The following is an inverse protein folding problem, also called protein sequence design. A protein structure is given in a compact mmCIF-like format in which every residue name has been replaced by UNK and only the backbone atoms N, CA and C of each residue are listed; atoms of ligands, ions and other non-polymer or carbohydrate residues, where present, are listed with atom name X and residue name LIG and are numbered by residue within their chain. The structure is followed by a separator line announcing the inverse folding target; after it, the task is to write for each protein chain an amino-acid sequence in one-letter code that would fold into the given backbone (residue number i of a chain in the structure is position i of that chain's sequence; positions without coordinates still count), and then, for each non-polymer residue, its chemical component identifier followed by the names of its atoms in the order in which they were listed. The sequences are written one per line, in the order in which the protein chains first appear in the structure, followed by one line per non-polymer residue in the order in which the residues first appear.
data_IF_447035844088
#
_entry.id   IF_447035844088
#
_cell.length_a   1.000
_cell.length_b   1.000
_cell.length_c   1.000
_cell.angle_alpha   90.00
_cell.angle_beta   90.00
_cell.angle_gamma   90.00
#
_symmetry.space_group_name_H-M   'P 1'
#
loop_
_entity.id
_entity.type
_entity.pdbx_description
1 polymer ?
#
# COMPACT_ATOMS: atom_id res chain seq x y z
N UNK A 1 20.51 8.62 -7.43
CA UNK A 1 21.39 8.27 -8.23
C UNK A 1 21.55 8.75 -9.96
N UNK A 2 22.81 9.52 -10.15
CA UNK A 2 23.08 9.92 -11.14
C UNK A 2 23.37 9.15 -12.53
N UNK A 3 22.91 9.12 -13.63
CA UNK A 3 23.52 8.07 -14.62
C UNK A 3 24.98 8.05 -14.59
N UNK A 4 25.35 6.74 -14.83
CA UNK A 4 26.83 6.08 -15.44
C UNK A 4 27.30 7.26 -16.84
N UNK A 5 28.20 8.56 -16.49
CA UNK A 5 29.14 9.58 -17.11
C UNK A 5 28.20 10.74 -16.41
N UNK A 6 27.58 10.84 -15.65
CA UNK A 6 27.32 12.38 -15.21
C UNK A 6 27.74 13.32 -14.46
N UNK A 7 27.84 14.76 -14.55
CA UNK A 7 29.27 15.12 -14.15
C UNK A 7 28.56 15.58 -12.78
N UNK A 8 29.24 15.47 -11.41
CA UNK A 8 29.20 16.12 -9.93
C UNK A 8 28.26 16.92 -9.93
N UNK A 9 26.94 17.34 -9.47
CA UNK A 9 26.34 17.76 -8.80
C UNK A 9 25.98 17.83 -6.79
N UNK A 10 26.78 18.88 -6.67
CA UNK A 10 26.15 19.03 -4.91
C UNK A 10 25.10 19.28 -4.75
N UNK A 11 24.37 18.59 -3.68
CA UNK A 11 22.88 19.08 -3.49
C UNK A 11 23.48 18.40 -1.67
N UNK A 12 22.24 19.49 -0.67
CA UNK A 12 22.77 19.41 0.49
C UNK A 12 21.54 18.57 0.30
N UNK A 13 21.43 17.04 1.27
CA UNK A 13 20.13 16.18 1.90
C UNK A 13 19.83 16.54 3.20
N UNK A 14 18.90 17.32 3.24
CA UNK A 14 18.40 17.81 4.53
C UNK A 14 17.83 15.99 4.73
N UNK A 15 18.53 15.50 6.39
CA UNK A 15 18.35 14.61 6.89
C UNK A 15 16.16 14.38 7.18
N UNK A 16 15.47 13.91 6.18
CA UNK A 16 14.29 13.27 6.51
C UNK A 16 13.98 12.43 7.86
N UNK A 17 13.72 12.48 8.55
CA UNK A 17 13.45 11.58 9.62
C UNK A 17 12.26 10.57 9.12
N UNK A 18 12.15 9.66 8.41
CA UNK A 18 11.45 8.71 8.24
C UNK A 18 11.23 7.57 9.25
N UNK A 19 10.12 8.06 10.38
CA UNK A 19 9.40 7.34 11.13
C UNK A 19 8.44 6.41 10.48
N UNK A 20 8.82 5.62 10.30
CA UNK A 20 7.80 4.41 9.83
C UNK A 20 7.38 3.12 11.18
N UNK A 21 6.19 3.80 11.26
CA UNK A 21 6.20 2.74 12.64
C UNK A 21 5.29 1.38 12.32
N UNK A 22 6.14 0.51 12.42
CA UNK A 22 5.00 -0.97 12.50
C UNK A 22 5.09 -1.22 13.57
N UNK A 23 3.75 -1.66 13.90
CA UNK A 23 2.98 -1.93 14.97
C UNK A 23 3.69 -3.11 15.36
N UNK A 24 4.00 -3.28 16.82
CA UNK A 24 4.80 -4.60 17.44
C UNK A 24 6.03 -4.19 18.04
N UNK A 25 6.69 -2.96 18.06
CA UNK A 25 7.94 -1.95 18.47
C UNK A 25 8.77 -2.50 18.43
N UNK A 26 9.43 -1.93 17.12
CA UNK A 26 10.90 -1.09 17.53
C UNK A 26 11.10 -0.54 16.15
N UNK A 27 11.79 0.80 16.10
CA UNK A 27 12.69 1.22 15.27
C UNK A 27 13.64 1.00 14.32
N UNK A 28 13.40 1.48 13.20
CA UNK A 28 14.74 0.99 12.43
C UNK A 28 15.18 2.75 11.79
N UNK A 29 16.54 3.28 12.45
CA UNK A 29 16.76 4.60 11.61
C UNK A 29 18.00 4.28 10.72
N UNK A 30 17.66 4.27 9.80
CA UNK A 30 18.60 4.52 7.96
C UNK A 30 18.96 6.20 8.34
N UNK A 31 20.82 5.83 8.72
CA UNK A 31 21.32 7.08 8.75
C UNK A 31 22.63 6.53 7.61
N UNK A 32 21.75 7.26 5.91
CA UNK A 32 23.19 7.17 4.74
C UNK A 32 24.11 8.50 5.02
N UNK A 33 25.51 7.40 5.07
CA UNK A 33 26.73 8.30 5.65
C UNK A 33 27.61 7.87 4.69
N UNK A 34 28.27 9.03 4.20
CA UNK A 34 29.10 8.81 3.03
C UNK A 34 30.66 9.21 3.53
N UNK A 35 31.45 8.26 3.96
CA UNK A 35 32.89 8.40 3.92
C UNK A 35 33.29 8.09 2.49
N UNK A 36 35.02 8.65 2.76
CA UNK A 36 35.43 8.70 1.65
C UNK A 36 37.54 8.84 2.65
N UNK A 37 37.24 7.11 2.03
CA UNK A 37 38.94 7.22 2.04
C UNK A 37 39.57 7.02 0.94
N UNK A 38 40.79 7.85 0.98
CA UNK A 38 41.56 7.75 -0.73
C UNK A 38 40.55 7.89 -1.83
N UNK A 39 40.71 7.73 -3.17
CA UNK A 39 39.71 8.10 -3.94
C UNK A 39 38.22 7.52 -4.22
N UNK A 40 38.14 6.44 -3.22
CA UNK A 40 36.88 6.00 -3.14
C UNK A 40 35.91 6.65 -1.98
N UNK A 41 34.52 6.65 -2.73
CA UNK A 41 33.69 7.02 -1.74
C UNK A 41 32.83 5.46 -1.04
N UNK A 42 32.12 5.68 -0.10
CA UNK A 42 31.54 3.85 0.95
C UNK A 42 30.00 4.88 1.07
N UNK A 43 29.26 4.29 0.91
CA UNK A 43 27.54 4.51 1.31
C UNK A 43 28.09 3.40 2.19
N UNK A 44 27.48 3.76 3.29
CA UNK A 44 26.85 2.92 4.76
C UNK A 44 25.41 2.99 4.54
N UNK A 45 24.43 1.84 4.39
CA UNK A 45 23.54 1.63 4.90
C UNK A 45 23.45 0.26 5.81
N UNK A 46 22.86 0.38 7.02
CA UNK A 46 22.75 -0.68 8.06
C UNK A 46 23.31 -1.97 7.91
N UNK A 47 24.93 -1.74 7.84
CA UNK A 47 26.03 -2.91 8.11
C UNK A 47 25.72 -4.14 6.99
N UNK A 48 25.48 -3.40 5.69
CA UNK A 48 25.70 -4.07 4.48
C UNK A 48 27.12 -3.38 3.67
N UNK A 49 27.85 -4.21 3.95
CA UNK A 49 29.53 -3.26 2.88
C UNK A 49 29.06 -4.15 1.62
N UNK A 50 29.02 -2.94 0.68
CA UNK A 50 29.15 -3.17 -0.73
C UNK A 50 30.58 -2.75 -1.57
N UNK A 51 31.19 -3.58 -1.44
CA UNK A 51 32.48 -3.78 -1.47
C UNK A 51 32.46 -3.54 -3.43
N UNK A 52 32.81 -2.26 -4.22
CA UNK A 52 32.79 -2.33 -5.24
C UNK A 52 33.85 -2.68 -6.18
N UNK A 53 33.92 -4.15 -6.30
CA UNK A 53 35.33 -4.44 -7.09
C UNK A 53 34.35 -5.02 -8.37
N UNK A 54 35.80 -4.71 -9.70
CA UNK A 54 35.37 -4.70 -10.78
C UNK A 54 34.93 -5.74 -11.48
N UNK A 55 33.40 -5.88 -11.59
CA UNK A 55 32.38 -6.57 -12.18
C UNK A 55 31.25 -6.14 -11.98
N UNK A 56 30.67 -5.31 -12.56
CA UNK A 56 29.55 -4.49 -12.57
C UNK A 56 28.08 -5.46 -11.94
N UNK A 57 27.79 -5.88 -11.24
CA UNK A 57 26.21 -6.31 -10.40
C UNK A 57 25.68 -5.03 -10.83
N UNK A 58 24.67 -4.23 -11.68
CA UNK A 58 24.10 -3.26 -11.20
C UNK A 58 22.99 -3.63 -10.77
N UNK A 59 23.07 -3.66 -9.30
CA UNK A 59 22.00 -3.82 -8.54
C UNK A 59 20.91 -2.22 -8.72
N UNK A 60 19.59 -2.17 -9.17
CA UNK A 60 19.23 -0.75 -9.42
C UNK A 60 18.43 -0.61 -8.33
N UNK A 61 18.21 0.27 -8.10
CA UNK A 61 16.78 0.70 -7.09
C UNK A 61 15.45 0.00 -7.38
N UNK A 62 15.41 -0.16 -8.71
CA UNK A 62 14.01 -1.10 -9.32
C UNK A 62 14.73 -2.32 -8.63
N UNK A 63 15.61 -2.84 -9.29
CA UNK A 63 15.68 -4.60 -8.29
C UNK A 63 15.66 -4.78 -6.95
N UNK A 64 16.15 -3.69 -6.23
CA UNK A 64 16.26 -3.40 -4.71
C UNK A 64 14.44 -3.99 -4.12
N UNK A 65 13.90 -2.78 -4.84
CA UNK A 65 12.80 -2.44 -4.24
C UNK A 65 11.75 -3.39 -5.30
N UNK A 66 11.50 -3.73 -6.26
CA UNK A 66 10.90 -5.12 -6.67
C UNK A 66 10.96 -6.19 -6.22
N UNK A 67 12.31 -6.52 -5.42
CA UNK A 67 12.82 -7.95 -4.41
C UNK A 67 12.83 -7.23 -2.90
N UNK A 68 12.60 -5.89 -2.81
CA UNK A 68 12.01 -5.88 -1.18
C UNK A 68 11.00 -6.17 -0.71
N UNK A 69 10.97 -7.42 -0.49
CA UNK A 69 9.89 -8.17 0.09
C UNK A 69 10.31 -7.94 1.87
N UNK A 70 8.76 -7.82 2.39
CA UNK A 70 9.14 -7.33 3.59
C UNK A 70 9.53 -8.83 4.72
N UNK A 71 10.45 -8.61 5.13
CA UNK A 71 11.29 -10.05 5.65
C UNK A 71 10.66 -9.54 7.05
N UNK A 72 10.86 -10.93 7.97
CA UNK A 72 10.92 -11.04 9.39
C UNK A 72 11.90 -11.39 9.76
N UNK A 73 11.88 -10.03 10.80
CA UNK A 73 13.18 -9.90 11.99
C UNK A 73 12.63 -10.99 13.27
N UNK A 74 13.38 -12.06 12.94
CA UNK A 74 12.50 -12.79 13.92
C UNK A 74 14.00 -12.78 15.38
N UNK A 75 12.94 -11.74 16.34
CA UNK A 75 14.11 -11.07 17.80
C UNK A 75 13.24 -12.44 18.47
N UNK A 76 13.84 -13.47 18.78
CA UNK A 76 14.03 -14.00 19.70
C UNK A 76 14.07 -13.71 21.36
N UNK A 77 12.62 -12.79 21.60
CA UNK A 77 12.78 -12.36 23.23
C UNK A 77 12.04 -13.76 23.37
N UNK A 78 12.17 -14.16 24.56
CA UNK A 78 10.99 -15.10 25.55
C UNK A 78 9.51 -14.72 25.67
N UNK A 79 8.99 -15.49 25.27
CA UNK A 79 7.69 -15.21 25.26
C UNK A 79 7.11 -14.39 26.60
N UNK A 80 6.56 -13.53 26.69
CA UNK A 80 5.85 -12.54 27.82
C UNK A 80 5.15 -13.69 28.49
N UNK A 81 5.47 -13.83 30.12
CA UNK A 81 4.27 -14.56 30.85
C UNK A 81 2.90 -14.48 30.71
N UNK A 82 2.36 -13.34 30.18
CA UNK A 82 0.77 -13.37 30.02
C UNK A 82 0.48 -13.82 28.61
N UNK A 83 1.29 -14.24 27.27
CA UNK A 83 1.00 -14.64 26.22
C UNK A 83 -0.17 -15.27 25.79
N UNK A 84 -1.07 -15.25 25.33
CA UNK A 84 -2.27 -15.88 25.14
C UNK A 84 -2.34 -15.87 23.24
N UNK A 85 -3.69 -16.17 22.99
CA UNK A 85 -4.60 -16.39 21.99
C UNK A 85 -4.15 -15.20 21.09
N UNK A 86 -4.83 -13.97 21.67
CA UNK A 86 -4.54 -13.00 20.64
C UNK A 86 -3.40 -12.44 20.62
N UNK A 87 -2.06 -12.55 21.50
CA UNK A 87 -0.81 -12.05 21.24
C UNK A 87 0.00 -13.31 19.62
N UNK A 88 -0.90 -14.90 20.00
CA UNK A 88 -0.23 -15.40 19.26
C UNK A 88 -0.74 -15.11 17.88
N UNK A 89 -2.45 -14.83 17.76
CA UNK A 89 -2.84 -14.61 16.30
C UNK A 89 -2.18 -13.46 15.19
N UNK A 90 -1.58 -12.75 16.37
CA UNK A 90 -1.48 -11.11 15.23
C UNK A 90 0.20 -11.75 14.67
N UNK A 91 1.45 -12.87 14.62
CA UNK A 91 2.30 -13.11 13.46
C UNK A 91 1.26 -13.38 12.42
N UNK A 92 -0.14 -14.08 12.43
CA UNK A 92 -1.46 -14.52 11.25
C UNK A 92 -1.36 -13.26 10.68
N UNK A 93 -1.57 -12.24 11.62
CA UNK A 93 -2.34 -10.97 10.67
C UNK A 93 -1.34 -10.36 10.13
N UNK A 94 0.06 -10.39 10.79
CA UNK A 94 0.82 -9.57 10.30
C UNK A 94 1.46 -10.19 8.86
N UNK A 95 1.28 -11.90 8.41
CA UNK A 95 1.74 -12.40 6.95
C UNK A 95 0.84 -11.81 6.32
N UNK A 96 -0.54 -11.58 6.66
CA UNK A 96 -1.80 -11.72 5.98
C UNK A 96 -1.74 -10.28 4.93
N UNK A 97 -1.44 -9.23 6.21
CA UNK A 97 -0.94 -7.87 6.02
C UNK A 97 0.01 -7.54 5.02
N UNK A 98 0.89 -8.34 5.06
CA UNK A 98 2.13 -8.06 4.48
C UNK A 98 2.48 -9.07 2.92
N UNK A 99 1.37 -10.19 3.10
CA UNK A 99 1.68 -10.71 1.80
C UNK A 99 2.82 -11.62 1.97
N UNK A 100 2.81 -12.45 3.58
CA UNK A 100 4.29 -13.33 3.65
C UNK A 100 3.67 -14.85 4.38
N UNK A 101 2.24 -14.63 4.33
CA UNK A 101 1.42 -16.12 4.30
C UNK A 101 1.15 -16.38 3.05
N UNK A 102 0.27 -17.23 3.50
CA UNK A 102 0.06 -18.26 3.96
C UNK A 102 1.61 -19.79 4.81
N UNK A 103 1.50 -19.71 5.83
CA UNK A 103 2.48 -20.73 6.42
C UNK A 103 1.50 -21.98 6.73
N UNK A 104 2.58 -23.11 6.62
CA UNK A 104 1.98 -24.35 6.76
C UNK A 104 1.44 -24.75 8.08
N UNK A 105 2.01 -23.68 8.83
CA UNK A 105 1.16 -23.74 10.35
C UNK A 105 2.07 -22.80 11.55
N UNK A 106 0.80 -22.57 12.50
CA UNK A 106 1.02 -21.72 12.99
C UNK A 106 1.34 -21.70 14.62
N UNK A 107 2.07 -21.24 15.93
CA UNK A 107 2.22 -21.41 17.18
C UNK A 107 1.29 -20.30 17.43
N UNK A 108 0.12 -20.84 18.20
CA UNK A 108 -0.84 -20.96 18.69
C UNK A 108 -1.32 -21.06 20.03
N UNK A 109 -0.92 -19.58 21.13
CA UNK A 109 -0.84 -20.25 22.33
C UNK A 109 -2.12 -20.11 23.29
N UNK A 110 -3.00 -20.54 23.94
CA UNK A 110 -4.20 -20.28 24.80
C UNK A 110 -3.82 -19.40 26.00
N UNK A 111 -4.88 -19.33 26.76
CA UNK A 111 -4.64 -18.13 28.17
C UNK A 111 -3.86 -19.00 29.21
N UNK A 112 -3.34 -20.36 29.20
CA UNK A 112 -2.96 -21.17 29.94
C UNK A 112 -1.50 -21.43 30.01
N UNK A 113 -0.82 -21.36 28.57
CA UNK A 113 0.25 -21.41 28.17
C UNK A 113 0.51 -22.65 27.50
N UNK A 114 -0.53 -23.12 26.92
CA UNK A 114 -0.04 -24.29 25.88
C UNK A 114 -0.61 -23.86 24.16
N UNK A 115 0.43 -24.25 24.28
CA UNK A 115 1.28 -24.05 22.52
C UNK A 115 0.54 -25.19 21.35
N UNK A 116 -0.28 -24.34 20.43
CA UNK A 116 -0.76 -25.39 19.18
C UNK A 116 -0.19 -25.13 18.04
N UNK A 117 0.02 -26.11 17.41
CA UNK A 117 0.85 -26.15 15.80
C UNK A 117 -1.17 -26.01 14.70
N UNK A 118 -1.25 -24.52 14.33
CA UNK A 118 -2.68 -24.50 13.92
C UNK A 118 -2.77 -24.25 12.59
N UNK A 119 -3.35 -24.87 11.30
CA UNK A 119 -3.89 -24.55 10.13
C UNK A 119 -4.36 -23.18 9.93
N UNK A 120 -4.43 -22.52 9.20
CA UNK A 120 -4.88 -21.39 8.83
C UNK A 120 -6.68 -21.35 8.96
N UNK A 121 -7.10 -23.24 8.56
CA UNK A 121 -8.57 -23.07 8.70
C UNK A 121 -8.61 -23.36 10.34
N UNK A 122 -8.30 -23.91 11.19
CA UNK A 122 -8.49 -23.92 12.77
C UNK A 122 -8.42 -22.44 13.16
N UNK A 123 -7.34 -21.74 12.73
CA UNK A 123 -7.47 -20.19 13.11
C UNK A 123 -8.76 -19.09 12.82
N UNK A 124 -9.16 -19.39 11.30
CA UNK A 124 -10.22 -18.79 10.88
C UNK A 124 -11.29 -19.38 12.05
N UNK A 125 -11.61 -20.83 12.62
CA UNK A 125 -12.66 -21.24 13.35
C UNK A 125 -12.34 -20.44 15.00
N UNK A 126 -11.14 -20.76 15.09
CA UNK A 126 -10.42 -19.77 16.40
C UNK A 126 -11.00 -18.49 16.62
N UNK A 127 -10.87 -17.62 15.43
CA UNK A 127 -10.98 -16.17 15.72
C UNK A 127 -12.14 -15.76 15.49
N UNK A 128 -13.15 -16.65 14.60
CA UNK A 128 -14.65 -17.26 14.51
C UNK A 128 -15.42 -16.94 15.87
N UNK A 129 -14.87 -18.07 16.64
CA UNK A 129 -15.63 -18.23 17.95
C UNK A 129 -14.76 -17.59 18.96
N UNK A 130 -13.57 -16.70 19.09
CA UNK A 130 -13.13 -15.67 19.77
C UNK A 130 -14.46 -14.41 19.70
N UNK A 131 -14.58 -13.79 18.12
CA UNK A 131 -15.37 -13.33 18.19
C UNK A 131 -16.83 -13.57 18.92
N UNK A 132 -17.44 -14.59 18.47
CA UNK A 132 -19.05 -14.64 19.22
C UNK A 132 -18.72 -14.77 20.55
N UNK A 133 -17.51 -15.26 21.26
CA UNK A 133 -17.62 -15.42 22.80
C UNK A 133 -17.69 -13.66 23.66
N UNK A 134 -16.92 -13.17 22.77
CA UNK A 134 -16.78 -11.61 23.14
C UNK A 134 -18.26 -11.06 22.76
N UNK A 135 -19.05 -11.39 21.80
CA UNK A 135 -20.33 -11.01 21.47
C UNK A 135 -21.31 -11.55 22.52
N UNK A 136 -21.14 -12.42 23.07
CA UNK A 136 -22.21 -12.97 23.60
C UNK A 136 -22.26 -13.39 25.47
N UNK A 137 -20.44 -12.77 25.69
CA UNK A 137 -20.26 -12.67 27.03
C UNK A 137 -20.24 -14.60 27.46
N UNK A 138 -19.55 -14.92 26.51
CA UNK A 138 -18.91 -16.23 26.73
C UNK A 138 -17.71 -16.86 26.79
N UNK A 139 -17.13 -17.76 27.65
CA UNK A 139 -16.17 -18.49 27.63
C UNK A 139 -15.53 -18.55 25.91
N UNK A 140 -13.98 -18.52 26.00
CA UNK A 140 -13.41 -19.16 24.55
C UNK A 140 -12.25 -20.01 25.36
N UNK A 141 -12.02 -20.87 24.78
CA UNK A 141 -11.20 -22.37 24.38
C UNK A 141 -10.58 -22.24 23.51
N UNK A 142 -9.58 -22.80 22.91
CA UNK A 142 -8.68 -23.61 21.97
C UNK A 142 -9.28 -25.05 21.53
N UNK A 143 -10.26 -25.11 20.57
CA UNK A 143 -10.44 -26.69 20.45
C UNK A 143 -9.94 -27.15 18.93
N UNK A 144 -9.28 -27.71 18.50
CA UNK A 144 -8.72 -28.23 17.50
C UNK A 144 -9.57 -29.59 16.60
N UNK A 145 -10.44 -28.94 15.97
CA UNK A 145 -11.30 -29.93 14.94
C UNK A 145 -10.47 -30.41 14.16
N UNK A 146 -11.41 -32.28 13.81
CA UNK A 146 -10.46 -33.07 12.62
C UNK A 146 -10.49 -32.01 11.27
N UNK A 147 -9.26 -31.62 10.52
CA UNK A 147 -9.30 -30.58 9.32
C UNK A 147 -9.33 -30.90 7.97
N UNK A 148 -10.85 -30.68 7.45
CA UNK A 148 -11.57 -30.94 6.10
C UNK A 148 -12.67 -29.80 6.14
N UNK A 149 -12.33 -28.78 6.53
CA UNK A 149 -13.54 -27.42 6.93
C UNK A 149 -13.69 -26.53 5.88
N UNK A 150 -12.59 -26.29 4.90
CA UNK A 150 -12.91 -25.47 3.93
C UNK A 150 -12.09 -25.99 2.10
N UNK A 151 -13.51 -26.19 1.86
CA UNK A 151 -13.64 -26.94 0.37
C UNK A 151 -12.47 -25.74 -1.32
N UNK A 152 -12.83 -24.36 -0.51
CA UNK A 152 -12.42 -23.20 -1.43
C UNK A 152 -12.25 -21.87 -0.64
N UNK A 153 -11.41 -21.51 -1.06
CA UNK A 153 -10.98 -19.79 -0.02
C UNK A 153 -12.33 -18.94 -1.06
N UNK A 154 -12.31 -18.86 -2.03
CA UNK A 154 -13.35 -17.77 -2.98
C UNK A 154 -12.34 -16.65 -3.43
N UNK A 155 -12.62 -15.65 -4.16
CA UNK A 155 -12.22 -14.62 -3.87
C UNK A 155 -12.82 -13.07 -4.11
N UNK A 156 -12.34 -12.55 -3.24
CA UNK A 156 -13.24 -10.94 -2.42
C UNK A 156 -13.66 -10.22 -3.73
N UNK A 157 -15.04 -9.73 -3.84
CA UNK A 157 -15.33 -8.74 -5.14
C UNK A 157 -13.74 -7.47 -5.01
N UNK A 158 -13.39 -6.98 -5.83
CA UNK A 158 -12.69 -5.54 -5.93
C UNK A 158 -13.72 -4.65 -5.04
N UNK A 159 -14.67 -4.59 -5.58
CA UNK A 159 -16.10 -3.22 -4.82
C UNK A 159 -15.99 -3.19 -3.21
N UNK A 160 -16.05 -4.42 -2.28
CA UNK A 160 -15.62 -4.79 -1.35
C UNK A 160 -14.30 -4.05 -0.40
N UNK A 161 -13.57 -3.72 -1.38
CA UNK A 161 -12.07 -2.85 -0.68
C UNK A 161 -12.45 -1.75 -0.25
N UNK A 162 -12.03 -1.19 1.30
CA UNK A 162 -11.95 -0.38 1.68
C UNK A 162 -13.45 0.18 2.25
N UNK A 163 -14.77 -0.33 1.96
CA UNK A 163 -15.90 -0.21 2.93
C UNK A 163 -15.95 -0.62 4.27
N UNK A 164 -16.84 -0.19 5.21
CA UNK A 164 -17.16 0.07 6.73
C UNK A 164 -18.46 -1.40 6.28
N UNK A 165 -17.80 -2.39 6.87
CA UNK A 165 -18.13 -3.66 7.38
C UNK A 165 -18.72 -3.52 9.23
N UNK A 166 -20.01 -3.73 9.21
CA UNK A 166 -21.21 -3.49 10.51
C UNK A 166 -20.51 -4.62 11.57
N UNK A 167 -20.23 -4.51 12.96
CA UNK A 167 -20.25 -5.22 14.02
C UNK A 167 -21.68 -6.24 13.86
N UNK A 168 -22.46 -6.05 13.67
CA UNK A 168 -23.72 -7.26 13.64
C UNK A 168 -23.24 -7.99 12.15
N UNK A 169 -22.79 -7.61 11.52
CA UNK A 169 -22.98 -8.14 9.84
C UNK A 169 -21.26 -9.37 10.11
N UNK A 170 -19.86 -8.87 10.69
CA UNK A 170 -19.15 -9.63 10.91
C UNK A 170 -19.27 -10.38 12.31
N UNK A 171 -20.17 -10.06 12.99
CA UNK A 171 -20.56 -11.65 13.94
C UNK A 171 -21.31 -12.75 13.14
N UNK A 172 -22.11 -11.98 13.06
CA UNK A 172 -23.33 -12.40 11.63
C UNK A 172 -22.26 -14.06 11.11
N UNK A 173 -21.19 -13.22 10.45
CA UNK A 173 -20.37 -13.99 9.35
C UNK A 173 -19.51 -14.97 10.13
N UNK A 174 -19.47 -14.51 11.60
CA UNK A 174 -18.66 -15.50 12.01
C UNK A 174 -19.58 -16.53 12.88
N UNK A 175 -20.35 -16.43 12.84
CA UNK A 175 -21.43 -17.00 13.54
C UNK A 175 -21.96 -18.03 12.52
N UNK A 176 -22.20 -17.95 11.52
CA UNK A 176 -22.45 -18.37 9.93
C UNK A 176 -21.31 -19.86 9.78
N UNK A 177 -20.44 -19.09 9.95
CA UNK A 177 -19.01 -20.16 9.44
C UNK A 177 -18.94 -21.09 10.46
N UNK A 178 -18.96 -20.64 11.67
CA UNK A 178 -18.72 -21.88 13.35
C UNK A 178 -20.32 -23.14 12.60
N UNK A 179 -21.44 -22.48 12.11
CA UNK A 179 -22.49 -22.85 12.16
C UNK A 179 -22.42 -24.08 10.72
N UNK A 180 -21.90 -23.60 9.69
CA UNK A 180 -21.63 -24.63 8.84
C UNK A 180 -20.46 -25.62 8.96
N UNK A 181 -19.36 -24.90 9.63
CA UNK A 181 -18.69 -26.07 9.97
C UNK A 181 -18.84 -27.36 11.26
N UNK A 182 -19.73 -26.77 12.62
CA UNK A 182 -20.46 -27.96 13.09
C UNK A 182 -21.36 -28.58 12.40
N UNK A 183 -22.16 -28.52 11.29
CA UNK A 183 -22.79 -28.99 10.58
C UNK A 183 -21.81 -30.36 9.66
N UNK A 184 -20.84 -30.54 9.39
CA UNK A 184 -19.78 -30.90 8.92
C UNK A 184 -19.55 -31.02 7.60
N UNK A 185 -20.73 -29.44 7.10
CA UNK A 185 -20.81 -29.17 5.47
C UNK A 185 -19.25 -28.51 5.30
N UNK A 186 -19.11 -28.74 3.69
CA UNK A 186 -17.61 -28.57 3.47
C UNK A 186 -17.92 -26.50 3.33
N UNK A 187 -17.21 -25.52 3.70
CA UNK A 187 -17.71 -24.35 3.79
C UNK A 187 -16.79 -23.83 2.22
N UNK A 188 -17.24 -23.29 1.30
CA UNK A 188 -17.21 -23.26 0.28
C UNK A 188 -17.43 -21.15 -0.05
N UNK A 189 -15.79 -20.56 0.16
CA UNK A 189 -16.36 -19.34 -0.59
C UNK A 189 -16.30 -18.99 -1.59
N UNK A 190 -16.70 -17.57 -2.38
CA UNK A 190 -16.84 -16.78 -0.99
C UNK A 190 -18.27 -16.28 -0.33
N UNK A 191 -18.06 -15.97 0.75
CA UNK A 191 -19.54 -15.62 1.07
C UNK A 191 -19.95 -13.86 0.73
N UNK A 192 -21.66 -14.31 1.02
CA UNK A 192 -21.95 -12.94 0.38
C UNK A 192 -22.18 -11.76 2.36
N UNK A 193 -21.76 -10.80 1.81
CA UNK A 193 -22.14 -9.60 2.55
C UNK A 193 -22.98 -8.10 2.39
N UNK A 194 -23.41 -7.40 3.25
CA UNK A 194 -23.77 -6.00 3.09
C UNK A 194 -22.84 -5.09 1.96
N UNK A 195 -21.50 -5.67 2.34
CA UNK A 195 -20.37 -4.91 1.36
C UNK A 195 -19.90 -5.31 0.17
N UNK A 196 -20.46 -6.67 -0.28
CA UNK A 196 -20.43 -7.47 -1.24
C UNK A 196 -19.75 -8.73 -1.16
N UNK A 197 -18.74 -9.53 -2.32
CA UNK A 197 -18.46 -10.82 -1.81
C UNK A 197 -17.29 -11.27 -1.03
N UNK A 198 -17.00 -11.48 -0.20
CA UNK A 198 -15.76 -11.75 0.54
C UNK A 198 -15.50 -12.96 0.39
N UNK A 199 -13.89 -13.15 0.20
CA UNK A 199 -13.15 -14.29 0.44
C UNK A 199 -13.10 -14.99 1.52
N UNK A 200 -12.79 -15.90 2.03
CA UNK A 200 -12.57 -16.87 3.22
C UNK A 200 -11.85 -16.42 3.96
N UNK A 201 -10.40 -16.04 2.64
CA UNK A 201 -8.97 -15.93 3.12
C UNK A 201 -9.16 -14.30 3.90
N UNK A 202 -9.66 -13.14 3.06
CA UNK A 202 -10.07 -12.01 3.60
C UNK A 202 -10.54 -12.00 4.79
N UNK A 203 -12.02 -13.07 5.46
CA UNK A 203 -12.15 -13.05 6.39
C UNK A 203 -11.94 -13.80 7.45
N UNK A 204 -10.48 -13.99 7.25
CA UNK A 204 -10.03 -14.94 8.66
C UNK A 204 -8.80 -13.41 8.43
N UNK A 205 -8.04 -12.55 7.66
CA UNK A 205 -7.52 -11.35 8.11
C UNK A 205 -8.62 -10.04 8.52
N UNK A 206 -9.93 -10.04 8.08
CA UNK A 206 -10.41 -9.24 8.81
C UNK A 206 -11.15 -9.42 10.24
N UNK A 207 -11.54 -10.75 10.60
CA UNK A 207 -11.19 -11.30 11.87
C UNK A 207 -9.80 -10.82 13.09
N UNK A 208 -8.49 -11.25 11.98
CA UNK A 208 -7.50 -10.52 13.23
C UNK A 208 -7.13 -9.55 13.41
N UNK A 209 -7.85 -8.78 12.33
CA UNK A 209 -8.17 -7.17 12.57
C UNK A 209 -9.00 -6.87 13.64
N UNK A 210 -10.45 -7.50 13.23
CA UNK A 210 -11.09 -7.22 14.58
C UNK A 210 -10.65 -7.36 16.35
N UNK A 211 -10.43 -8.60 16.29
CA UNK A 211 -9.73 -8.90 17.70
C UNK A 211 -8.19 -8.46 17.93
N UNK A 212 -7.41 -7.66 16.94
CA UNK A 212 -6.68 -6.82 17.24
C UNK A 212 -7.05 -5.68 17.81
N UNK A 213 -8.01 -4.83 17.61
CA UNK A 213 -8.73 -3.73 18.12
C UNK A 213 -9.27 -4.20 19.18
N UNK A 214 -9.95 -5.15 19.64
CA UNK A 214 -10.56 -5.56 20.61
C UNK A 214 -9.50 -5.22 21.94
N UNK A 215 -8.25 -5.91 21.33
CA UNK A 215 -7.06 -5.85 22.67
C UNK A 215 -6.73 -4.92 22.77
N UNK A 216 -6.64 -3.92 22.03
CA UNK A 216 -6.32 -2.39 22.18
C UNK A 216 -7.76 -1.61 22.75
N UNK A 217 -8.57 -1.79 22.60
CA UNK A 217 -10.29 -1.15 22.85
C UNK A 217 -10.66 -1.32 23.98
N UNK A 218 -10.58 -3.17 24.33
CA UNK A 218 -11.50 -3.56 25.23
C UNK A 218 -12.92 -3.98 25.09
N UNK A 219 -12.95 -3.64 23.39
CA UNK A 219 -14.27 -3.68 23.06
C UNK A 219 -14.47 -3.75 21.59
N UNK A 220 -15.33 -4.87 21.13
CA UNK A 220 -15.50 -5.18 19.60
C UNK A 220 -15.69 -3.69 18.71
N UNK A 221 -15.37 -3.11 18.22
CA UNK A 221 -15.06 -2.33 17.04
C UNK A 221 -16.49 -2.44 16.26
N UNK A 222 -17.11 -1.07 16.55
CA UNK A 222 -19.05 -1.21 15.95
C UNK A 222 -18.46 -1.45 14.35
N UNK A 223 -17.77 -0.78 13.98
CA UNK A 223 -17.12 -1.49 12.28
C UNK A 223 -16.23 -1.38 12.22
N UNK A 224 -15.73 -1.91 10.86
CA UNK A 224 -14.40 -2.39 10.34
C UNK A 224 -13.93 -2.07 8.90
N UNK A 225 -13.38 -1.15 9.22
CA UNK A 225 -12.86 -0.42 7.62
C UNK A 225 -12.15 -2.64 6.94
N UNK A 226 -13.15 -2.85 5.27
CA UNK A 226 -12.48 -3.66 5.13
C UNK A 226 -11.16 -3.79 4.35
N UNK A 227 -10.11 -4.43 4.31
CA UNK A 227 -8.93 -4.08 3.74
C UNK A 227 -8.48 -5.71 2.77
N UNK A 228 -8.44 -5.99 1.89
CA UNK A 228 -8.25 -7.30 1.59
C UNK A 228 -6.57 -7.49 1.79
N UNK A 229 -6.26 -8.51 2.13
CA UNK A 229 -4.71 -9.03 2.38
C UNK A 229 -4.17 -9.49 0.99
N UNK A 230 -2.95 -8.80 0.93
CA UNK A 230 -1.91 -9.50 -0.30
C UNK A 230 -1.67 -10.86 -0.97
N UNK A 231 -2.55 -11.63 0.47
CA UNK A 231 -2.59 -13.52 0.05
C UNK A 231 -3.35 -13.45 -0.92
N UNK A 232 -4.00 -12.99 -1.05
CA UNK A 232 -5.67 -13.74 -1.59
C UNK A 232 -6.14 -12.59 -2.78
N UNK A 233 -6.48 -13.21 -4.47
CA UNK A 233 -6.81 -12.75 -4.99
C UNK A 233 -7.92 -11.62 -4.63
N UNK A 234 -8.17 -11.17 -5.70
CA UNK A 234 -9.49 -10.00 -5.90
C UNK A 234 -10.29 -10.28 -7.40
N UNK A 235 -11.72 -10.25 -7.50
CA UNK A 235 -12.18 -10.24 -8.53
C UNK A 235 -13.03 -9.02 -8.88
N UNK A 236 -12.32 -8.30 -10.18
CA UNK A 236 -13.09 -7.34 -10.91
C UNK A 236 -13.18 -7.79 -12.25
N UNK A 237 -14.82 -7.89 -12.35
CA UNK A 237 -15.14 -7.94 -13.41
C UNK A 237 -14.91 -9.53 -13.98
N UNK A 238 -15.13 -10.50 -12.75
CA UNK A 238 -14.84 -11.89 -12.96
C UNK A 238 -13.48 -12.08 -13.61
N UNK A 239 -12.75 -10.95 -13.80
CA UNK A 239 -11.36 -11.18 -13.98
C UNK A 239 -10.26 -11.02 -12.61
N UNK A 240 -9.09 -11.88 -12.46
CA UNK A 240 -8.14 -11.96 -11.25
C UNK A 240 -7.47 -10.90 -10.85
N UNK A 241 -7.58 -9.95 -9.95
CA UNK A 241 -6.06 -8.87 -9.62
C UNK A 241 -5.82 -9.13 -8.41
N UNK A 242 -4.49 -8.49 -8.38
CA UNK A 242 -3.67 -8.52 -7.60
C UNK A 242 -4.17 -7.51 -6.14
N UNK A 243 -4.21 -8.50 -4.98
CA UNK A 243 -4.74 -7.30 -3.61
C UNK A 243 -4.31 -6.15 -3.42
N UNK A 244 -2.83 -6.08 -3.94
CA UNK A 244 -1.69 -4.93 -3.89
C UNK A 244 -2.49 -3.56 -4.36
N UNK A 245 -2.89 -3.81 -5.42
CA UNK A 245 -3.56 -2.87 -6.48
C UNK A 245 -4.44 -2.01 -5.58
N UNK A 246 -5.43 -2.53 -4.99
CA UNK A 246 -6.38 -1.99 -4.03
C UNK A 246 -5.35 -0.82 -3.39
N UNK A 247 -4.60 -1.01 -2.60
CA UNK A 247 -3.82 -0.10 -1.33
C UNK A 247 -3.39 1.25 -2.29
N UNK A 248 -3.21 1.21 -3.62
CA UNK A 248 -3.05 2.08 -4.46
C UNK A 248 -4.10 3.21 -4.32
N UNK A 249 -5.37 3.31 -3.54
CA UNK A 249 -6.72 3.92 -3.64
C UNK A 249 -6.72 4.42 -2.32
N UNK A 250 -5.51 4.00 -1.01
CA UNK A 250 -5.63 4.84 0.18
C UNK A 250 -5.04 5.94 -0.36
N UNK A 251 -5.59 7.12 1.04
CA UNK A 251 -5.03 8.35 0.97
C UNK A 251 -4.06 8.44 1.71
N UNK A 252 -2.90 9.49 1.42
CA UNK A 252 -1.86 9.51 1.94
C UNK A 252 -1.75 10.87 2.92
N UNK A 253 -0.54 11.42 3.61
CA UNK A 253 -0.36 12.60 4.33
C UNK A 253 -0.89 14.03 3.42
N UNK A 254 -0.74 14.07 2.27
CA UNK A 254 -0.38 14.63 0.86
C UNK A 254 -1.02 14.80 -0.24
N UNK A 255 -1.73 13.40 -0.06
CA UNK A 255 -3.01 12.87 -1.27
C UNK A 255 -4.41 12.78 -0.17
N UNK A 256 -5.08 13.73 -0.33
CA UNK A 256 -6.38 14.04 0.96
C UNK A 256 -7.86 13.55 -0.16
N UNK A 257 -7.73 12.76 -0.07
CA UNK A 257 -9.01 11.47 -1.07
C UNK A 257 -10.53 11.92 -0.64
N UNK A 258 -10.60 12.17 0.43
CA UNK A 258 -12.28 12.39 0.93
C UNK A 258 -13.19 13.50 1.45
N UNK A 259 -12.56 14.57 0.75
CA UNK A 259 -12.86 16.04 1.11
C UNK A 259 -14.28 16.42 -0.25
N UNK A 260 -14.89 16.52 0.02
CA UNK A 260 -16.38 17.75 -0.79
C UNK A 260 -15.64 18.07 -1.76
N UNK A 261 -14.51 19.07 -1.75
CA UNK A 261 -13.96 19.35 -2.79
C UNK A 261 -13.56 18.43 -3.74
N UNK A 262 -12.45 17.53 -3.29
CA UNK A 262 -12.52 16.48 -4.40
C UNK A 262 -13.37 15.77 -4.89
N UNK A 263 -14.43 15.01 -3.74
CA UNK A 263 -15.97 14.98 -4.48
C UNK A 263 -16.57 15.61 -5.50
N UNK A 264 -16.62 16.60 -5.27
CA UNK A 264 -17.37 17.55 -6.36
C UNK A 264 -16.84 17.69 -7.59
N UNK A 265 -15.35 17.55 -7.77
CA UNK A 265 -14.46 17.65 -9.20
C UNK A 265 -14.82 16.01 -9.67
N UNK A 266 -14.69 15.31 -8.66
CA UNK A 266 -14.58 13.98 -9.41
C UNK A 266 -15.97 13.72 -10.00
N UNK A 267 -17.22 14.35 -9.44
CA UNK A 267 -18.83 14.11 -9.95
C UNK A 267 -18.85 14.70 -11.12
N UNK A 268 -18.16 16.22 -11.15
CA UNK A 268 -18.49 16.88 -12.38
C UNK A 268 -17.61 16.69 -13.45
N UNK A 269 -16.28 16.18 -13.23
CA UNK A 269 -15.63 15.95 -14.50
C UNK A 269 -16.37 14.19 -14.79
N UNK A 270 -16.63 13.42 -13.82
CA UNK A 270 -17.31 12.30 -14.40
C UNK A 270 -18.64 12.19 -15.49
N UNK A 271 -19.65 13.52 -15.42
CA UNK A 271 -20.63 14.04 -16.14
C UNK A 271 -20.64 13.73 -17.54
N UNK A 272 -19.23 14.12 -17.84
CA UNK A 272 -19.07 14.62 -19.15
C UNK A 272 -17.84 13.61 -19.82
N UNK A 273 -18.16 12.12 -19.04
CA UNK A 273 -17.56 11.13 -19.87
C UNK A 273 -18.61 10.09 -19.96
N UNK A 274 -18.20 9.12 -21.27
CA UNK A 274 -19.04 8.28 -21.89
C UNK A 274 -19.02 7.06 -20.97
N UNK A 275 -17.39 6.10 -20.72
CA UNK A 275 -17.19 5.15 -20.67
C UNK A 275 -16.49 5.51 -18.99
N UNK A 276 -16.37 4.67 -18.39
CA UNK A 276 -15.51 4.62 -16.97
C UNK A 276 -14.24 4.92 -17.35
N UNK A 277 -13.71 4.54 -18.24
CA UNK A 277 -12.43 4.25 -18.66
C UNK A 277 -11.74 5.54 -19.24
N UNK A 278 -12.55 6.45 -19.76
CA UNK A 278 -12.59 8.32 -20.01
C UNK A 278 -11.77 8.84 -18.70
N UNK A 279 -12.34 8.95 -17.86
CA UNK A 279 -12.18 9.19 -16.16
C UNK A 279 -10.74 9.78 -16.20
N UNK A 280 -9.50 9.11 -15.99
CA UNK A 280 -8.77 9.37 -15.68
C UNK A 280 -7.85 10.08 -16.65
N UNK A 281 -8.23 9.89 -17.89
CA UNK A 281 -7.85 11.17 -18.95
C UNK A 281 -8.40 12.78 -18.84
N UNK A 282 -9.51 12.43 -18.42
CA UNK A 282 -9.77 13.73 -18.19
C UNK A 282 -9.93 14.72 -17.11
N UNK A 283 -9.70 13.99 -16.01
CA UNK A 283 -9.45 14.32 -14.57
C UNK A 283 -7.59 14.87 -14.61
N UNK A 284 -6.94 13.78 -15.38
CA UNK A 284 -5.73 14.43 -15.56
C UNK A 284 -5.97 15.74 -16.35
N UNK A 285 -6.62 15.99 -17.65
CA UNK A 285 -6.88 17.25 -18.39
C UNK A 285 -7.40 18.17 -17.34
N UNK A 286 -8.47 18.03 -16.64
CA UNK A 286 -8.96 18.98 -15.61
C UNK A 286 -7.87 19.41 -14.45
N UNK A 287 -6.62 18.80 -14.11
CA UNK A 287 -5.80 19.07 -13.21
C UNK A 287 -4.38 19.85 -13.85
N UNK A 288 -4.29 19.56 -15.11
CA UNK A 288 -3.44 20.56 -16.10
C UNK A 288 -3.70 21.89 -16.38
N UNK A 289 -5.44 21.83 -16.68
CA UNK A 289 -5.64 23.20 -16.91
C UNK A 289 -5.99 23.96 -15.90
N UNK A 290 -6.77 23.38 -14.45
CA UNK A 290 -7.20 24.39 -13.45
C UNK A 290 -5.90 24.23 -12.40
N UNK A 291 -4.58 24.08 -12.52
CA UNK A 291 -3.55 24.53 -11.73
C UNK A 291 -2.49 25.28 -12.94
N UNK A 292 -1.88 25.74 -12.23
CA UNK A 292 -1.01 26.84 -12.53
C UNK A 292 0.53 26.76 -11.87
N UNK A 293 1.60 26.29 -12.77
CA UNK A 293 2.79 25.97 -12.84
C UNK A 293 3.79 26.94 -11.79
N UNK A 294 3.96 27.04 -10.76
CA UNK A 294 4.94 27.95 -9.53
C UNK A 294 6.10 27.11 -9.03
N UNK A 295 6.98 27.33 -9.11
CA UNK A 295 8.64 27.23 -8.07
C UNK A 295 8.60 27.29 -6.90
N UNK A 296 7.25 28.26 -6.00
CA UNK A 296 7.15 28.92 -4.87
C UNK A 296 6.25 28.06 -3.58
N UNK A 297 6.45 26.88 -4.17
CA UNK A 297 5.08 26.37 -3.42
C UNK A 297 6.32 24.68 -2.52
N UNK A 298 6.11 24.86 -1.56
CA UNK A 298 6.68 23.53 -0.98
C UNK A 298 6.10 22.85 -0.14
N UNK A 299 5.82 21.47 -0.38
CA UNK A 299 5.63 20.28 -0.06
C UNK A 299 3.81 20.49 0.72
N UNK A 300 2.81 20.82 -0.62
CA UNK A 300 1.84 21.48 -0.33
C UNK A 300 0.68 19.96 -0.67
N UNK A 301 -0.37 19.77 -0.04
CA UNK A 301 -1.08 18.69 0.24
C UNK A 301 -2.33 18.92 -1.17
N UNK A 302 -2.86 17.66 -1.62
CA UNK A 302 -3.95 18.02 -2.75
C UNK A 302 -4.80 18.82 -2.06
N UNK A 303 -5.32 19.40 -0.93
CA UNK A 303 -6.21 20.22 -0.59
C UNK A 303 -5.58 21.44 -1.02
N UNK A 304 -4.42 22.08 -0.37
CA UNK A 304 -3.83 23.28 -0.39
C UNK A 304 -3.53 24.12 -1.69
N UNK A 305 -3.29 22.88 -2.64
CA UNK A 305 -3.38 23.20 -4.00
C UNK A 305 -4.72 23.37 -4.80
N UNK A 306 -5.35 22.57 -4.78
CA UNK A 306 -6.90 22.88 -4.90
C UNK A 306 -7.28 24.09 -4.01
N UNK A 307 -6.92 24.85 -3.07
CA UNK A 307 -7.53 26.22 -2.64
C UNK A 307 -6.31 27.18 -3.79
N UNK A 308 -5.00 27.36 -3.80
CA UNK A 308 -4.38 27.78 -4.17
C UNK A 308 -4.11 27.81 -5.44
N UNK A 309 -4.65 26.98 -6.34
CA UNK A 309 -4.93 26.81 -8.15
C UNK A 309 -2.91 26.81 -8.38
N UNK A 310 -2.15 26.67 -7.48
CA UNK A 310 -0.65 26.77 -7.75
C UNK A 310 0.18 25.29 -6.99
N UNK A 311 0.81 25.00 -8.18
CA UNK A 311 1.79 24.33 -7.57
C UNK A 311 3.03 23.82 -8.09
N UNK A 312 3.55 22.84 -8.10
CA UNK A 312 5.04 22.32 -8.84
C UNK A 312 4.52 21.03 -9.14
N UNK A 313 5.64 19.92 -9.85
CA UNK A 313 5.17 18.69 -10.52
C UNK A 313 4.63 18.06 -9.56
N UNK A 314 5.32 17.96 -8.63
CA UNK A 314 4.84 16.89 -7.08
C UNK A 314 3.54 17.13 -6.39
N UNK A 315 2.84 18.68 -6.87
CA UNK A 315 2.05 19.35 -5.98
C UNK A 315 1.01 18.73 -7.05
N UNK A 316 1.22 18.79 -8.78
CA UNK A 316 0.45 18.68 -9.12
C UNK A 316 -0.36 16.87 -9.43
N UNK A 317 1.14 16.41 -9.44
CA UNK A 317 0.59 14.41 -8.40
C UNK A 317 0.05 14.41 -7.61
N UNK A 318 -0.05 15.35 -6.54
CA UNK A 318 -0.61 14.75 -5.20
C UNK A 318 -2.19 15.09 -5.33
N UNK A 319 -2.64 16.60 -6.17
CA UNK A 319 -3.92 16.87 -6.30
C UNK A 319 -4.30 15.41 -7.32
N UNK A 320 -3.64 14.74 -8.63
CA UNK A 320 -4.11 14.14 -9.13
C UNK A 320 -4.15 12.65 -8.63
N UNK A 321 -3.93 12.24 -7.90
CA UNK A 321 -3.75 11.29 -7.34
C UNK A 321 -4.95 11.02 -6.44
N UNK A 322 -5.24 12.39 -5.74
CA UNK A 322 -6.63 12.30 -4.64
C UNK A 322 -7.51 12.64 -5.98
N UNK A 323 -7.70 12.94 -7.27
CA UNK A 323 -9.07 13.16 -7.45
C UNK A 323 -9.32 11.14 -8.40
N UNK A 324 -7.81 11.05 -8.32
CA UNK A 324 -7.99 9.06 -9.07
C UNK A 324 -8.74 8.26 -7.82
N UNK A 325 -8.19 8.62 -6.86
CA UNK A 325 -8.18 7.40 -5.50
C UNK A 325 -9.74 7.86 -5.41
N UNK A 326 -10.14 8.93 -4.90
CA UNK A 326 -11.50 9.38 -4.55
C UNK A 326 -12.41 8.44 -5.85
N UNK A 327 -12.14 8.64 -7.18
CA UNK A 327 -12.78 7.93 -8.27
C UNK A 327 -12.80 6.62 -8.50
N UNK A 328 -12.24 5.82 -7.29
CA UNK A 328 -11.92 4.19 -7.05
C UNK A 328 -11.24 3.84 -8.47
N UNK A 329 -10.02 4.66 -8.53
CA UNK A 329 -8.79 4.36 -9.86
C UNK A 329 -7.60 4.15 -8.79
N UNK A 330 -6.92 3.10 -8.95
CA UNK A 330 -5.41 2.73 -8.44
C UNK A 330 -4.77 3.53 -9.54
N UNK A 331 -3.93 4.37 -8.45
CA UNK A 331 -2.64 5.20 -9.10
C UNK A 331 -1.94 5.44 -7.77
N UNK A 332 -0.87 5.54 -8.61
CA UNK A 332 0.50 5.72 -7.32
C UNK A 332 1.70 6.83 -8.40
N UNK A 333 1.95 7.39 -7.09
CA UNK A 333 3.34 8.31 -7.24
C UNK A 333 4.45 7.69 -8.08
N UNK A 334 5.10 8.42 -9.39
CA UNK A 334 6.14 8.62 -9.39
C UNK A 334 7.47 9.50 -9.26
N UNK A 335 8.35 9.37 -8.65
CA UNK A 335 9.29 10.36 -8.82
C UNK A 335 10.50 10.16 -9.38
N UNK A 336 11.55 10.67 -9.73
CA UNK A 336 12.50 10.39 -10.57
C UNK A 336 13.13 10.96 -11.65
N UNK A 337 14.16 11.44 -12.82
CA UNK A 337 14.89 11.85 -13.33
C UNK A 337 14.25 11.54 -14.78
N UNK A 338 13.98 12.32 -15.86
CA UNK A 338 13.53 12.30 -17.00
C UNK A 338 14.47 12.98 -18.09
N UNK A 339 14.83 12.59 -19.34
CA UNK A 339 16.07 13.01 -20.19
C UNK A 339 15.04 13.80 -21.42
N UNK A 340 15.56 14.89 -22.31
CA UNK A 340 14.62 15.27 -22.82
C UNK A 340 15.67 16.02 -24.23
N UNK A 341 14.73 15.98 -25.07
CA UNK A 341 15.48 16.95 -26.51
C UNK A 341 15.68 17.88 -26.54
N UNK A 342 16.36 19.30 -26.06
CA UNK A 342 15.77 20.77 -25.58
C UNK A 342 15.66 21.19 -26.85
N UNK A 343 16.19 20.57 -28.58
CA UNK A 343 15.28 20.97 -29.85
C UNK A 343 13.69 20.73 -29.63
N UNK A 344 13.49 19.71 -29.24
CA UNK A 344 12.08 19.12 -29.41
C UNK A 344 11.16 19.54 -28.38
N UNK A 345 11.73 19.73 -27.35
CA UNK A 345 10.77 20.37 -25.88
C UNK A 345 12.08 21.01 -24.61
N UNK A 346 11.03 21.79 -23.87
CA UNK A 346 11.95 21.99 -22.88
C UNK A 346 11.02 21.94 -21.58
N UNK A 347 11.13 21.75 -20.55
CA UNK A 347 10.95 21.79 -19.12
C UNK A 347 10.59 23.60 -18.87
N UNK A 348 9.19 23.59 -18.23
CA UNK A 348 8.68 25.23 -17.61
C UNK A 348 9.92 25.22 -16.78
N UNK A 349 10.27 26.68 -16.84
CA UNK A 349 11.33 27.67 -16.12
C UNK A 349 10.94 26.81 -14.23
N UNK A 350 12.06 26.48 -14.22
CA UNK A 350 11.89 26.23 -12.45
C UNK A 350 11.50 24.77 -12.18
N UNK A 351 11.13 24.10 -13.36
CA UNK A 351 10.65 22.51 -13.26
C UNK A 351 11.96 21.48 -13.29
N UNK A 352 12.20 21.22 -11.63
CA UNK A 352 13.17 20.58 -11.59
C UNK A 352 14.33 21.38 -11.74
N UNK A 353 15.51 21.09 -10.86
CA UNK A 353 17.20 21.08 -10.90
C UNK A 353 17.64 20.42 -12.31
N UNK A 354 17.84 21.58 -13.24
CA UNK A 354 18.69 20.04 -13.99
C UNK A 354 20.24 20.21 -13.58
N UNK A 355 20.61 18.48 -13.49
CA UNK A 355 21.02 17.92 -12.52
C UNK A 355 22.58 17.14 -13.20
N UNK A 356 22.04 17.57 -14.61
CA UNK A 356 23.46 17.47 -15.71
C UNK A 356 22.96 16.68 -17.08
N UNK A 357 23.75 16.12 -17.68
CA UNK A 357 23.39 15.03 -18.54
C UNK A 357 23.70 13.86 -19.04
N UNK A 358 22.80 12.99 -19.76
CA UNK A 358 23.47 12.21 -19.91
C UNK A 358 24.96 11.51 -21.12
N UNK A 359 25.19 10.53 -21.39
CA UNK A 359 26.31 10.53 -21.83
C UNK A 359 26.22 11.08 -23.37
N UNK A 360 25.29 10.55 -24.41
CA UNK A 360 24.81 11.54 -25.50
C UNK A 360 24.21 12.89 -25.31
N UNK A 361 24.21 13.53 -24.19
CA UNK A 361 24.44 15.05 -24.06
C UNK A 361 22.60 15.02 -24.10
N UNK A 362 22.04 14.07 -23.40
CA UNK A 362 20.61 15.09 -23.30
C UNK A 362 20.51 15.39 -21.66
N UNK A 363 20.15 16.61 -21.39
CA UNK A 363 19.76 17.45 -20.31
C UNK A 363 18.92 16.07 -19.52
N UNK A 364 19.36 16.30 -18.27
CA UNK A 364 18.50 15.47 -17.20
C UNK A 364 17.74 16.16 -16.13
N UNK A 365 16.78 15.97 -15.34
CA UNK A 365 15.80 17.10 -15.06
C UNK A 365 14.98 16.16 -14.01
N UNK A 366 15.04 16.44 -12.69
CA UNK A 366 14.60 15.64 -11.92
C UNK A 366 13.01 16.23 -11.65
N UNK A 367 11.74 15.20 -11.92
CA UNK A 367 10.33 15.47 -12.03
C UNK A 367 9.37 14.38 -11.30
N UNK A 368 8.48 14.46 -10.68
CA UNK A 368 7.01 13.93 -10.32
C UNK A 368 5.82 13.82 -11.10
N UNK A 369 5.32 12.42 -11.59
CA UNK A 369 4.29 12.30 -12.14
C UNK A 369 3.25 11.18 -11.61
N UNK A 370 2.87 9.99 -12.54
CA UNK A 370 2.25 8.96 -11.88
C UNK A 370 2.11 8.40 -12.56
N UNK A 371 1.70 6.86 -12.39
CA UNK A 371 1.22 6.09 -12.82
C UNK A 371 0.01 5.50 -13.04
N UNK A 372 -1.02 5.30 -13.21
CA UNK A 372 -2.28 4.95 -13.86
C UNK A 372 -3.05 3.39 -13.68
N UNK A 373 -3.17 2.78 -13.17
CA UNK A 373 -3.57 1.07 -12.89
C UNK A 373 -4.80 1.27 -14.05
N UNK A 374 -4.59 0.71 -15.09
CA UNK A 374 -5.68 0.31 -15.96
C UNK A 374 -5.69 -1.28 -16.11
N UNK A 375 -6.93 -2.15 -15.32
CA UNK A 375 -7.12 -3.56 -16.06
C UNK A 375 -6.41 -4.12 -17.23
N UNK A 376 -6.99 -3.30 -18.64
CA UNK A 376 -6.65 -3.82 -19.51
C UNK A 376 -4.75 -3.86 -19.90
N UNK A 377 -4.35 -2.35 -19.64
CA UNK A 377 -3.32 -2.06 -19.86
C UNK A 377 -1.77 -2.04 -19.28
N UNK A 378 -2.27 -2.04 -17.70
CA UNK A 378 -1.81 -2.30 -16.42
C UNK A 378 -1.01 -0.95 -15.73
N UNK A 379 -0.05 -0.89 -15.16
CA UNK A 379 0.37 0.92 -15.34
C UNK A 379 0.83 1.76 -16.21
N UNK A 380 0.11 2.78 -16.23
CA UNK A 380 0.35 3.22 -17.65
C UNK A 380 0.66 4.97 -17.14
N UNK A 381 1.91 5.38 -17.46
CA UNK A 381 2.20 6.61 -17.31
C UNK A 381 1.04 7.83 -17.57
N UNK A 382 0.62 8.60 -16.60
CA UNK A 382 -0.04 9.71 -16.58
C UNK A 382 1.07 10.89 -16.11
N UNK A 383 1.47 12.28 -16.43
CA UNK A 383 1.60 13.53 -16.24
C UNK A 383 0.33 14.30 -16.14
N UNK A 384 -0.09 15.11 -15.01
CA UNK A 384 -0.61 16.30 -15.04
C UNK A 384 -0.27 17.85 -15.15
N UNK A 385 1.32 17.69 -15.39
CA UNK A 385 2.09 18.51 -14.82
C UNK A 385 1.60 19.10 -16.42
N UNK A 386 1.89 18.33 -17.25
CA UNK A 386 1.90 18.71 -18.83
C UNK A 386 0.51 17.66 -20.09
N UNK A 387 0.03 17.61 -18.95
CA UNK A 387 -1.23 17.13 -19.51
C UNK A 387 -1.47 15.74 -20.23
N UNK A 388 -0.22 15.19 -20.22
CA UNK A 388 -0.27 14.17 -20.94
C UNK A 388 -0.49 12.70 -20.57
N UNK A 389 -0.98 11.62 -21.52
CA UNK A 389 -1.19 10.50 -21.04
C UNK A 389 -1.34 9.03 -21.52
N UNK A 390 -0.55 8.08 -21.46
CA UNK A 390 0.39 7.15 -22.08
C UNK A 390 1.74 7.35 -22.69
N UNK A 391 1.96 8.77 -23.31
CA UNK A 391 2.79 9.91 -23.78
C UNK A 391 3.83 10.68 -22.90
N UNK A 392 4.69 10.86 -22.74
CA UNK A 392 5.22 11.78 -22.04
C UNK A 392 6.05 12.54 -23.20
N UNK A 393 6.21 13.83 -23.15
CA UNK A 393 7.10 14.79 -23.74
C UNK A 393 8.48 14.94 -23.78
N UNK A 394 8.98 13.61 -22.50
CA UNK A 394 10.37 13.34 -21.82
C UNK A 394 10.48 11.45 -22.35
N UNK A 395 11.97 11.48 -22.02
CA UNK A 395 12.21 10.01 -22.01
C UNK A 395 12.30 9.97 -19.72
N UNK A 396 11.97 8.83 -19.96
CA UNK A 396 12.20 8.29 -18.63
C UNK A 396 13.67 7.86 -18.27
N UNK A 397 14.15 8.11 -17.21
CA UNK A 397 15.44 7.96 -17.43
C UNK A 397 15.94 6.86 -16.39
N UNK A 398 15.36 7.44 -14.77
CA UNK A 398 15.48 6.63 -13.53
C UNK A 398 14.39 6.93 -12.90
N UNK A 399 13.19 6.34 -13.08
CA UNK A 399 11.97 6.23 -12.18
C UNK A 399 12.15 5.85 -10.57
N UNK A 400 11.76 6.26 -9.78
CA UNK A 400 11.68 5.52 -8.49
C UNK A 400 9.99 5.32 -8.13
N UNK A 401 9.57 4.47 -8.67
CA UNK A 401 7.92 4.09 -8.36
C UNK A 401 7.33 4.06 -6.83
N UNK A 402 6.36 4.47 -6.37
CA UNK A 402 6.28 4.08 -5.09
C UNK A 402 5.34 2.66 -4.93
N UNK A 403 5.46 1.89 -3.64
CA UNK A 403 5.45 1.04 -3.42
C UNK A 403 4.37 0.80 -3.01
N UNK A 404 2.99 -0.33 -3.04
CA UNK A 404 2.11 -0.31 -2.02
C UNK A 404 2.35 -0.45 -0.69
N UNK A 405 3.61 -1.32 -0.33
CA UNK A 405 4.15 -1.14 1.14
C UNK A 405 4.12 0.74 1.40
N UNK A 406 4.62 1.37 1.04
CA UNK A 406 5.04 2.89 1.26
C UNK A 406 3.82 3.34 1.30
N UNK A 407 2.63 3.32 0.24
CA UNK A 407 1.43 4.17 0.36
C UNK A 407 0.57 3.09 1.97
N UNK A 408 0.26 2.21 2.50
CA UNK A 408 0.03 1.28 3.03
C UNK A 408 0.91 2.69 4.47
N UNK A 409 2.24 2.75 4.15
CA UNK A 409 3.11 3.03 6.15
C UNK A 409 2.63 4.82 5.85
N UNK A 410 2.54 4.93 4.68
CA UNK A 410 1.90 6.85 5.05
C UNK A 410 0.77 6.82 4.99
N UNK A 411 -0.29 5.99 4.59
CA UNK A 411 -1.50 6.13 5.87
C UNK A 411 -1.41 5.82 6.94
N UNK A 412 -1.16 5.14 6.97
CA UNK A 412 -1.07 4.27 8.51
C UNK A 412 -0.06 5.47 9.44
N UNK A 413 1.06 6.38 9.21
CA UNK A 413 1.07 7.24 9.86
C UNK A 413 0.60 8.32 10.49
N UNK A 414 -0.71 8.68 9.31
CA UNK A 414 -1.73 9.80 9.47
C UNK A 414 -2.81 9.24 10.58
N UNK A 415 -3.42 7.91 9.42
CA UNK A 415 -4.63 7.55 10.28
C UNK A 415 -4.49 6.46 10.81
N UNK A 416 -3.72 5.88 11.59
CA UNK A 416 -3.37 4.95 12.88
C UNK A 416 -3.39 3.43 11.59
N UNK A 417 -3.20 2.46 12.22
CA UNK A 417 -2.58 0.96 11.55
C UNK A 417 -4.43 0.58 10.78
N UNK A 418 -4.45 -0.25 10.53
CA UNK A 418 -5.36 -0.31 9.08
C UNK A 418 -5.82 -1.81 10.38
#
# INVERSE_FOLDING_TARGET
VLPEGAENVQYSIESQDLITRYGGGSYERSSIDLETRGTRSRVFENATTVIIAENKITVTVENVLKDSRPYRLTYQRKKPENWGFLDSIEEVRLDLKYGRGPREGYSITDSEGHEYQLSLEEILYCTAKRIISIAEDQEFSIHVLSSDGISSWGRTDWETCWEELPKEEYVSLAKRLLSEWNSGEQIEGPVGSSIGWIGIGNLLYTFTRVLDSYQEEGILPEEIKFAPSPSWGLSLNGEEISPEIAYYLLPEPDVITDTRTVKDIVHEVRKHCRKRSELPKKLLEWTNKEITYTIYSFGATSEEVLESRKGKCADFTNVYLALLRSAGIPARRVTGWVTYDPQTWSPPEGMGFVVGKTPDGKPIAGHAWTEVFLPENGWTPADPTFGQFENTPYEIYLPARESWIEVLGSYESKYGPL
#
